data_IF_074458122635
#
_entry.id   IF_074458122635
#
_cell.length_a   1.000
_cell.length_b   1.000
_cell.length_c   1.000
_cell.angle_alpha   90.00
_cell.angle_beta   90.00
_cell.angle_gamma   90.00
#
_symmetry.space_group_name_H-M   'P 1'
#
loop_
_entity.id
_entity.type
_entity.pdbx_description
1 polymer ?
#
# COMPACT_ATOMS: atom_id res chain seq x y z
N UNK A 1 -3.97 -11.51 3.10
CA UNK A 1 -4.23 -10.57 2.71
C UNK A 1 -5.69 -11.23 1.88
N UNK A 2 -5.29 -11.21 0.39
CA UNK A 2 -6.72 -12.29 -0.36
C UNK A 2 -7.92 -12.29 0.69
N UNK A 3 -8.09 -13.21 1.70
CA UNK A 3 -8.91 -13.84 2.56
C UNK A 3 -9.82 -12.06 3.23
N UNK A 4 -8.62 -11.02 3.71
CA UNK A 4 -9.55 -10.18 4.37
C UNK A 4 -10.06 -8.99 3.20
N UNK A 5 -9.50 -8.77 1.84
CA UNK A 5 -10.18 -8.17 1.11
C UNK A 5 -11.39 -9.01 0.77
N UNK A 6 -11.86 -10.08 0.73
CA UNK A 6 -12.78 -10.83 0.00
C UNK A 6 -13.95 -10.43 1.10
N UNK A 7 -13.83 -10.65 2.40
CA UNK A 7 -14.40 -11.21 3.78
C UNK A 7 -15.31 -9.57 3.42
N UNK A 8 -14.33 -8.39 3.43
CA UNK A 8 -14.85 -6.80 3.43
C UNK A 8 -15.38 -6.13 2.43
N UNK A 9 -14.70 -6.39 0.96
CA UNK A 9 -14.27 -5.91 0.08
C UNK A 9 -15.19 -6.48 -1.13
N UNK A 10 -16.01 -7.94 -0.99
CA UNK A 10 -16.31 -8.92 -1.84
C UNK A 10 -17.17 -7.96 -3.42
N UNK A 11 -17.95 -7.12 -3.02
CA UNK A 11 -18.95 -6.69 -3.87
C UNK A 11 -18.18 -5.65 -4.62
N UNK A 12 -17.00 -4.90 -4.45
CA UNK A 12 -16.23 -4.01 -5.29
C UNK A 12 -15.12 -4.38 -5.77
N UNK A 13 -14.71 -6.19 -5.63
CA UNK A 13 -13.55 -6.66 -6.24
C UNK A 13 -14.06 -7.92 -7.41
N UNK A 14 -13.68 -7.50 -8.81
CA UNK A 14 -14.00 -8.30 -9.77
C UNK A 14 -12.66 -9.05 -10.11
N UNK A 15 -11.04 -8.44 -9.83
CA UNK A 15 -10.16 -9.11 -9.95
C UNK A 15 -9.17 -8.91 -9.28
N UNK A 16 -8.13 -9.89 -9.08
CA UNK A 16 -6.70 -9.53 -8.35
C UNK A 16 -5.77 -9.62 -9.34
N UNK A 17 -5.09 -8.38 -9.45
CA UNK A 17 -3.61 -9.04 -10.14
C UNK A 17 -2.20 -9.02 -8.92
N UNK A 18 -1.58 -10.02 -9.34
CA UNK A 18 -0.28 -9.90 -8.01
C UNK A 18 0.58 -9.88 -9.17
N UNK A 19 1.79 -8.79 -7.89
CA UNK A 19 2.89 -8.28 -8.57
C UNK A 19 3.58 -9.39 -7.98
N UNK A 20 5.11 -10.26 -8.38
CA UNK A 20 5.75 -10.65 -7.63
C UNK A 20 5.75 -12.09 -7.53
N UNK A 21 6.16 -12.81 -6.22
CA UNK A 21 5.80 -14.53 -6.39
C UNK A 21 3.95 -14.13 -6.09
N UNK A 22 3.82 -15.78 -6.70
CA UNK A 22 2.42 -16.22 -6.85
C UNK A 22 2.74 -17.52 -6.22
N UNK A 23 1.38 -17.51 -5.13
CA UNK A 23 1.40 -19.00 -4.49
C UNK A 23 0.67 -19.78 -5.27
N UNK A 24 0.76 -21.24 -5.15
CA UNK A 24 0.79 -22.33 -5.31
C UNK A 24 -1.22 -22.46 -5.46
N UNK A 25 -1.59 -22.16 -4.54
CA UNK A 25 -3.04 -22.19 -3.48
C UNK A 25 -3.99 -21.16 -4.68
N UNK A 26 -3.43 -20.51 -5.22
CA UNK A 26 -4.55 -19.25 -6.22
C UNK A 26 -5.12 -19.65 -7.26
N UNK A 27 -6.39 -19.04 -7.57
CA UNK A 27 -6.88 -19.60 -8.64
C UNK A 27 -6.64 -18.40 -9.91
N UNK A 28 -5.82 -19.31 -10.61
CA UNK A 28 -6.02 -18.69 -11.89
C UNK A 28 -6.65 -18.05 -12.61
N UNK A 29 -8.14 -18.56 -12.90
CA UNK A 29 -9.05 -18.01 -13.90
C UNK A 29 -9.26 -16.71 -12.85
N UNK A 30 -9.42 -16.33 -11.45
CA UNK A 30 -9.84 -15.02 -11.18
C UNK A 30 -8.66 -14.48 -10.97
N UNK A 31 -7.35 -14.85 -10.49
CA UNK A 31 -6.33 -14.43 -10.18
C UNK A 31 -5.25 -14.00 -11.29
N UNK A 32 -4.65 -12.70 -11.58
CA UNK A 32 -3.86 -12.41 -12.70
C UNK A 32 -2.65 -12.38 -11.95
N UNK A 33 -1.36 -13.28 -12.36
CA UNK A 33 -0.27 -13.05 -11.91
C UNK A 33 0.85 -12.57 -13.25
N UNK A 34 1.51 -11.26 -12.77
CA UNK A 34 2.26 -10.70 -13.19
C UNK A 34 3.81 -10.91 -13.14
N UNK A 35 4.65 -11.78 -13.83
CA UNK A 35 5.60 -12.39 -13.40
C UNK A 35 6.96 -11.10 -14.56
N UNK A 36 6.90 -10.03 -13.61
CA UNK A 36 7.83 -9.22 -14.54
C UNK A 36 9.24 -9.03 -13.81
N UNK A 37 9.89 -10.44 -12.89
CA UNK A 37 11.11 -10.15 -12.38
C UNK A 37 12.23 -10.06 -12.95
N UNK A 38 12.23 -9.52 -14.77
CA UNK A 38 13.35 -9.53 -15.26
C UNK A 38 13.15 -8.31 -15.38
N UNK A 39 12.82 -7.25 -15.21
CA UNK A 39 11.96 -5.60 -15.35
C UNK A 39 12.50 -5.04 -14.42
N UNK A 40 12.14 -5.39 -12.94
CA UNK A 40 12.35 -4.97 -11.61
C UNK A 40 13.23 -5.80 -11.03
N UNK A 41 14.85 -5.75 -10.89
CA UNK A 41 15.52 -6.56 -9.97
C UNK A 41 15.52 -6.13 -8.85
N UNK A 42 15.07 -5.21 -8.03
CA UNK A 42 14.70 -5.15 -6.64
C UNK A 42 13.10 -4.25 -7.00
N UNK A 43 12.43 -4.30 -6.15
CA UNK A 43 10.78 -3.88 -6.01
C UNK A 43 10.60 -2.63 -5.57
N UNK A 44 10.76 -2.06 -6.40
CA UNK A 44 10.57 -0.73 -6.43
C UNK A 44 9.03 -0.84 -6.62
N UNK A 45 8.14 0.07 -5.92
CA UNK A 45 6.63 -0.13 -5.50
C UNK A 45 6.10 1.02 -6.58
N UNK A 46 7.00 1.67 -6.80
CA UNK A 46 6.81 2.86 -8.43
C UNK A 46 6.41 2.39 -9.46
N UNK A 47 7.89 1.74 -9.60
CA UNK A 47 7.64 1.03 -10.93
C UNK A 47 6.81 -0.12 -11.17
N UNK A 48 6.31 -0.70 -10.30
CA UNK A 48 5.40 -1.72 -10.62
C UNK A 48 4.43 -0.82 -10.48
N UNK A 49 3.65 -0.09 -9.71
CA UNK A 49 2.60 1.15 -10.33
C UNK A 49 2.42 1.27 -11.61
N UNK A 50 3.40 1.87 -12.09
CA UNK A 50 3.82 2.73 -13.43
C UNK A 50 3.81 1.57 -14.52
N UNK A 51 3.98 0.03 -14.48
CA UNK A 51 4.06 -1.16 -15.17
C UNK A 51 2.47 -1.17 -15.16
N UNK A 52 1.89 -1.62 -13.61
CA UNK A 52 0.27 -2.13 -13.94
C UNK A 52 -0.22 -0.86 -14.72
N UNK A 53 0.22 0.40 -14.69
CA UNK A 53 -1.37 1.37 -15.59
C UNK A 53 -1.03 1.47 -16.97
N UNK A 54 0.29 1.27 -17.57
CA UNK A 54 0.55 0.89 -18.69
C UNK A 54 -0.08 -0.32 -19.67
N UNK A 55 0.20 -1.26 -18.85
CA UNK A 55 0.22 -2.28 -19.25
C UNK A 55 -1.37 -3.28 -19.26
N UNK A 56 -1.89 -3.06 -17.84
CA UNK A 56 -3.24 -3.55 -17.65
C UNK A 56 -4.21 -2.70 -17.90
N UNK A 57 -5.42 -2.93 -18.70
CA UNK A 57 -6.82 -2.92 -18.39
C UNK A 57 -7.47 -2.80 -16.99
N UNK A 58 -7.26 -1.67 -16.63
CA UNK A 58 -7.84 -1.19 -15.15
C UNK A 58 -8.90 -0.99 -15.52
N UNK A 59 -10.08 -0.94 -14.48
CA UNK A 59 -10.79 -0.03 -14.15
C UNK A 59 -10.67 1.92 -13.53
N UNK A 60 -10.84 2.70 -14.08
CA UNK A 60 -10.62 3.97 -13.74
C UNK A 60 -9.84 4.26 -12.29
N UNK A 61 -10.55 3.66 -11.38
CA UNK A 61 -10.20 3.28 -9.93
C UNK A 61 -9.52 1.98 -9.75
N UNK A 62 -8.49 1.20 -8.74
CA UNK A 62 -7.86 0.20 -8.37
C UNK A 62 -7.30 0.38 -7.00
N UNK A 63 -7.85 -0.72 -6.27
CA UNK A 63 -7.13 -0.83 -5.14
C UNK A 63 -5.60 -0.72 -5.09
N UNK A 64 -4.58 -0.61 -4.75
CA UNK A 64 -3.39 -0.81 -4.58
C UNK A 64 -3.35 -1.61 -2.76
N UNK A 65 -2.78 -2.56 -2.68
CA UNK A 65 -2.60 -3.40 -1.41
C UNK A 65 -1.33 -4.20 -1.51
N UNK A 66 -0.40 -4.08 -0.44
CA UNK A 66 0.72 -4.92 -0.05
C UNK A 66 0.22 -6.07 0.35
N UNK A 67 1.05 -6.94 0.45
CA UNK A 67 0.79 -8.81 1.35
C UNK A 67 0.64 -8.53 2.64
N UNK A 68 1.49 -7.81 2.96
CA UNK A 68 1.06 -7.79 4.96
C UNK A 68 0.60 -6.81 5.10
N UNK A 69 -0.86 -6.34 4.36
CA UNK A 69 -1.52 -4.98 4.62
C UNK A 69 -3.08 -6.40 5.07
N UNK A 70 -3.91 -6.07 6.00
CA UNK A 70 -5.05 -6.64 6.14
C UNK A 70 -5.92 -5.69 6.48
N UNK A 71 -7.47 -5.93 5.71
CA UNK A 71 -8.76 -5.29 6.42
C UNK A 71 -9.39 -6.02 7.31
N UNK A 72 -9.53 -5.40 8.51
CA UNK A 72 -9.85 -6.21 10.06
C UNK A 72 -10.82 -5.85 10.64
N UNK A 73 -11.43 -5.13 9.89
CA UNK A 73 -13.26 -4.82 10.72
C UNK A 73 -13.62 -4.42 9.07
N UNK A 74 -15.33 -4.09 9.55
CA UNK A 74 -16.26 -3.62 8.53
C UNK A 74 -15.39 -2.21 8.01
N UNK A 75 -15.67 -1.98 6.29
CA UNK A 75 -15.16 -1.01 6.03
C UNK A 75 -15.97 -0.61 4.88
N UNK A 76 -16.45 0.94 3.98
CA UNK A 76 -16.76 1.41 3.29
C UNK A 76 -15.80 2.07 2.19
N UNK A 77 -15.90 1.92 0.98
CA UNK A 77 -15.14 3.25 0.38
C UNK A 77 -15.03 4.23 1.12
N UNK A 78 -15.34 4.79 1.75
CA UNK A 78 -14.97 6.51 2.47
C UNK A 78 -13.78 5.90 3.09
N UNK A 79 -14.09 4.96 3.82
CA UNK A 79 -12.66 4.30 4.46
C UNK A 79 -11.14 4.46 3.69
N UNK A 80 -11.51 3.29 2.24
CA UNK A 80 -10.14 3.69 1.17
C UNK A 80 -9.63 4.76 0.72
N UNK A 81 -10.49 6.05 0.88
CA UNK A 81 -9.73 7.43 0.79
C UNK A 81 -8.40 7.56 1.29
N UNK A 82 -7.55 8.60 0.32
CA UNK A 82 -6.61 9.01 0.85
C UNK A 82 -6.62 9.33 2.24
N UNK A 83 -5.57 8.90 3.51
CA UNK A 83 -5.50 9.70 4.63
C UNK A 83 -3.78 9.56 4.56
N UNK A 84 -3.63 11.13 5.60
CA UNK A 84 -1.90 10.98 5.84
C UNK A 84 -2.07 10.70 7.30
N UNK A 85 -0.67 10.24 7.56
CA UNK A 85 0.24 9.78 8.72
C UNK A 85 0.39 11.19 9.58
N UNK A 86 1.31 12.05 8.97
CA UNK A 86 1.84 13.37 10.01
C UNK A 86 2.10 14.30 8.06
N UNK A 87 1.88 15.93 8.29
CA UNK A 87 2.32 16.99 7.69
C UNK A 87 3.94 16.97 7.88
N UNK A 88 4.71 16.86 7.15
CA UNK A 88 6.13 16.64 6.91
C UNK A 88 6.80 18.53 7.08
N UNK A 89 5.87 19.67 6.65
CA UNK A 89 6.57 21.16 7.24
C UNK A 89 6.48 21.13 8.67
N UNK A 90 8.44 21.99 9.24
CA UNK A 90 9.03 21.90 10.57
C UNK A 90 9.61 20.85 10.89
N UNK A 91 9.44 19.65 10.63
CA UNK A 91 9.47 18.01 10.73
C UNK A 91 11.42 18.46 10.43
N UNK A 92 12.14 17.85 11.38
CA UNK A 92 13.68 17.98 11.12
C UNK A 92 13.98 17.06 10.63
N UNK A 93 14.60 16.50 9.23
CA UNK A 93 14.61 15.42 8.58
C UNK A 93 15.29 14.14 9.24
N UNK A 94 14.96 13.62 9.77
CA UNK A 94 15.53 11.85 9.97
C UNK A 94 16.02 10.86 8.76
N UNK A 95 16.73 11.01 8.13
CA UNK A 95 17.54 9.80 7.28
C UNK A 95 18.25 8.92 7.52
N UNK A 96 17.73 8.20 9.03
CA UNK A 96 18.49 7.38 9.77
C UNK A 96 18.27 5.87 9.15
N UNK A 97 17.16 5.32 8.48
CA UNK A 97 16.77 4.52 7.69
C UNK A 97 16.80 4.48 6.65
N UNK A 98 16.71 3.38 5.55
CA UNK A 98 16.43 3.90 3.93
C UNK A 98 15.28 4.08 3.59
N UNK A 99 13.99 3.82 4.67
CA UNK A 99 12.94 4.25 3.80
C UNK A 99 12.42 5.80 4.45
N UNK A 100 13.29 6.11 5.23
CA UNK A 100 13.14 7.90 6.37
C UNK A 100 13.74 8.21 4.71
N UNK A 101 15.01 7.90 4.72
CA UNK A 101 15.66 8.26 3.50
C UNK A 101 14.75 8.87 1.84
N UNK A 102 14.00 7.54 1.82
CA UNK A 102 13.46 7.73 0.61
C UNK A 102 12.12 8.69 0.51
N UNK A 103 11.85 8.37 2.21
CA UNK A 103 10.43 9.69 2.16
C UNK A 103 10.62 11.40 2.47
N UNK A 104 11.98 11.60 2.65
CA UNK A 104 12.99 13.07 2.68
C UNK A 104 13.14 13.52 1.50
N UNK A 105 13.64 12.38 0.44
CA UNK A 105 13.92 12.85 -0.88
C UNK A 105 12.56 13.19 -1.70
N UNK A 106 11.19 12.27 -1.50
CA UNK A 106 10.41 12.65 -2.02
C UNK A 106 9.76 14.12 -0.80
N UNK A 107 10.04 14.32 -0.38
CA UNK A 107 10.08 15.74 0.57
C UNK A 107 10.20 16.44 -0.29
N UNK A 108 11.66 16.61 -0.38
CA UNK A 108 12.65 17.50 -0.82
C UNK A 108 12.13 18.19 -2.54
N UNK A 109 11.95 16.71 -3.15
CA UNK A 109 11.67 17.60 -4.88
C UNK A 109 10.28 17.41 -4.59
N UNK A 110 9.27 17.52 -3.75
CA UNK A 110 7.99 17.99 -3.98
C UNK A 110 7.92 19.42 -3.30
N UNK A 111 8.93 19.75 -2.71
CA UNK A 111 8.88 21.27 -2.63
C UNK A 111 9.69 22.00 -3.67
N UNK A 112 10.79 21.54 -4.25
CA UNK A 112 11.23 21.42 -5.49
C UNK A 112 10.16 22.09 -6.57
N UNK A 113 9.01 21.52 -6.73
CA UNK A 113 7.43 21.56 -7.83
C UNK A 113 6.84 22.85 -7.03
N UNK A 114 6.92 22.98 -5.79
CA UNK A 114 6.37 24.19 -4.87
C UNK A 114 4.97 23.86 -4.33
N UNK A 115 4.80 22.24 -4.35
CA UNK A 115 4.20 21.82 -3.01
C UNK A 115 4.37 21.84 -1.10
N UNK A 116 3.48 23.25 -1.11
CA UNK A 116 3.21 22.81 0.39
C UNK A 116 1.78 23.41 0.94
N UNK A 117 1.49 22.62 2.06
CA UNK A 117 2.47 21.84 2.95
C UNK A 117 2.36 20.24 2.33
N UNK A 118 3.13 19.31 2.57
CA UNK A 118 3.63 18.15 2.12
C UNK A 118 2.98 17.29 3.35
N UNK A 119 2.45 16.35 2.48
CA UNK A 119 1.38 15.29 3.74
C UNK A 119 2.76 14.05 3.52
N UNK A 120 2.73 13.43 4.30
CA UNK A 120 3.04 11.73 4.29
C UNK A 120 1.83 10.97 4.24
N UNK A 121 1.73 10.83 2.95
CA UNK A 121 0.50 9.33 2.72
C UNK A 121 1.01 7.91 2.61
N UNK A 122 2.35 7.60 3.48
CA UNK A 122 2.80 6.41 3.37
C UNK A 122 1.81 5.20 4.41
N UNK A 123 0.89 5.82 4.73
CA UNK A 123 -0.42 4.83 5.36
C UNK A 123 -0.49 3.35 6.09
N UNK A 124 0.46 2.82 4.88
CA UNK A 124 0.64 1.47 5.04
C UNK A 124 -1.12 -0.07 4.95
N UNK A 125 -2.11 1.07 4.32
CA UNK A 125 -3.34 0.61 3.99
C UNK A 125 -3.62 0.38 2.83
N UNK A 126 -4.79 -0.21 2.34
CA UNK A 126 -5.27 -0.37 0.95
C UNK A 126 -5.36 0.79 0.78
N UNK A 127 -4.87 1.10 -1.30
CA UNK A 127 -5.23 2.51 -1.16
C UNK A 127 -5.68 2.87 -2.14
N UNK A 128 -7.31 3.45 -2.92
CA UNK A 128 -7.87 3.59 -3.83
C UNK A 128 -7.00 4.38 -4.63
N UNK A 129 -6.66 4.14 -6.20
CA UNK A 129 -5.60 4.96 -7.05
C UNK A 129 -6.68 5.16 -7.79
N UNK A 130 -6.54 6.49 -8.44
CA UNK A 130 -7.11 7.04 -9.83
C UNK A 130 -6.10 6.65 -10.89
N UNK A 131 -6.19 5.63 -12.01
CA UNK A 131 -4.88 5.56 -12.79
C UNK A 131 -4.96 6.77 -13.76
N UNK A 132 -5.74 7.62 -14.26
CA UNK A 132 -5.13 8.65 -14.72
C UNK A 132 -4.28 9.63 -14.00
N UNK A 133 -4.67 9.73 -12.60
CA UNK A 133 -4.15 10.85 -12.02
C UNK A 133 -3.13 10.29 -11.43
N UNK A 134 -2.95 9.36 -11.28
CA UNK A 134 -1.28 8.74 -10.40
C UNK A 134 -0.73 8.65 -11.85
N UNK A 135 -0.73 8.55 -13.36
CA UNK A 135 0.04 9.13 -14.08
C UNK A 135 0.98 10.30 -14.49
N UNK A 136 -0.44 11.34 -14.08
CA UNK A 136 -0.23 12.46 -14.24
C UNK A 136 0.59 13.07 -13.32
N UNK A 137 0.10 12.73 -11.83
CA UNK A 137 1.21 13.10 -10.86
C UNK A 137 1.84 12.75 -10.44
N UNK A 138 2.76 11.66 -11.03
CA UNK A 138 3.83 10.87 -10.90
C UNK A 138 4.93 11.22 -12.21
N UNK A 139 4.23 11.81 -13.20
CA UNK A 139 5.23 12.19 -14.61
C UNK A 139 6.56 12.82 -14.26
N UNK A 140 6.52 13.79 -13.42
CA UNK A 140 7.80 14.88 -12.82
C UNK A 140 8.68 14.08 -12.21
N UNK A 141 8.41 12.76 -11.74
CA UNK A 141 9.36 11.93 -11.29
C UNK A 141 9.94 10.50 -12.06
N UNK A 142 9.46 10.40 -13.66
CA UNK A 142 9.80 9.27 -13.77
C UNK A 142 11.03 9.72 -14.20
N UNK A 143 12.27 10.04 -14.53
CA UNK A 143 13.42 9.63 -14.92
C UNK A 143 13.95 9.62 -13.49
N UNK A 144 13.54 10.25 -12.39
CA UNK A 144 14.18 9.47 -10.57
C UNK A 144 13.50 8.02 -10.94
N UNK A 145 12.90 7.74 -11.05
CA UNK A 145 12.05 6.13 -10.86
C UNK A 145 13.15 5.11 -11.41
N UNK A 146 13.27 5.55 -13.06
CA UNK A 146 13.92 5.10 -13.74
C UNK A 146 15.42 5.16 -13.91
N UNK A 147 15.81 5.53 -13.11
CA UNK A 147 17.39 5.91 -12.73
C UNK A 147 17.66 4.94 -11.13
N UNK A 148 16.07 4.39 -10.48
CA UNK A 148 16.51 3.19 -9.65
C UNK A 148 16.74 1.92 -9.80
N UNK A 149 17.90 1.93 -9.08
CA UNK A 149 18.52 0.35 -8.86
C UNK A 149 18.34 -0.70 -7.77
N UNK A 150 17.76 0.15 -6.29
CA UNK A 150 17.76 -0.58 -5.45
C UNK A 150 16.27 0.36 -4.94
N UNK A 151 15.12 -1.01 -4.43
CA UNK A 151 13.98 -0.18 -3.34
C UNK A 151 14.06 1.24 -2.96
N UNK A 152 14.74 1.24 -2.19
CA UNK A 152 14.91 2.41 -1.51
C UNK A 152 15.60 3.97 -2.31
N UNK A 153 16.35 3.20 -3.68
CA UNK A 153 16.36 4.85 -4.36
C UNK A 153 15.52 5.08 -4.55
N UNK A 154 14.29 5.31 -4.44
CA UNK A 154 13.17 5.77 -5.21
C UNK A 154 13.04 7.04 -4.26
N UNK A 155 11.93 7.40 -4.69
CA UNK A 155 10.83 7.93 -3.56
C UNK A 155 9.35 6.66 -3.17
N UNK A 156 8.70 7.80 -1.99
CA UNK A 156 7.65 6.82 -1.92
C UNK A 156 6.39 7.31 -3.11
N UNK A 157 6.08 6.38 -3.48
CA UNK A 157 4.92 6.27 -4.18
C UNK A 157 3.63 7.21 -3.99
N UNK A 158 2.84 6.63 -3.31
CA UNK A 158 2.01 7.43 -2.83
C UNK A 158 1.80 8.51 -2.30
N UNK A 159 3.16 8.70 -1.28
CA UNK A 159 3.40 10.40 -1.01
C UNK A 159 3.24 11.03 -2.10
N UNK A 160 3.77 11.18 -3.70
CA UNK A 160 4.24 11.71 -4.60
C UNK A 160 2.79 11.92 -4.98
N UNK A 161 2.24 11.01 -5.74
CA UNK A 161 0.68 10.92 -6.32
C UNK A 161 -0.14 12.18 -5.44
N UNK A 162 -0.47 11.58 -4.04
CA UNK A 162 -1.49 12.33 -3.60
C UNK A 162 -1.25 13.16 -2.72
N UNK A 163 0.14 14.20 -3.03
CA UNK A 163 1.05 15.32 -2.88
C UNK A 163 0.37 16.46 -3.99
N UNK A 164 -0.21 15.73 -5.85
CA UNK A 164 0.02 15.81 -6.59
C UNK A 164 -0.96 15.99 -7.26
N UNK A 165 -2.22 15.12 -7.09
CA UNK A 165 -3.16 14.82 -7.62
C UNK A 165 -3.93 16.09 -7.86
N UNK A 166 -4.68 16.16 -9.03
CA UNK A 166 -5.80 17.28 -9.08
C UNK A 166 -7.41 16.68 -8.44
N UNK A 167 -7.32 15.14 -8.36
CA UNK A 167 -8.48 15.21 -7.44
C UNK A 167 -8.72 15.50 -5.55
N UNK A 168 -9.39 16.45 -5.54
CA UNK A 168 -10.03 16.90 -4.40
C UNK A 168 -10.05 15.30 -2.79
N UNK A 169 -8.69 15.86 -2.09
CA UNK A 169 -8.63 14.97 -1.14
C UNK A 169 -9.34 15.36 -0.21
N UNK A 170 -10.03 15.12 0.67
CA UNK A 170 -10.40 15.54 2.59
C UNK A 170 -9.48 15.18 3.29
N UNK A 171 -8.29 16.26 3.35
CA UNK A 171 -7.21 16.05 4.43
C UNK A 171 -7.94 15.54 5.94
N UNK A 172 -7.82 14.03 6.06
CA UNK A 172 -8.28 13.29 7.04
C UNK A 172 -6.49 12.46 7.70
N UNK A 173 -6.27 12.76 8.81
CA UNK A 173 -5.17 12.01 9.34
C UNK A 173 -5.75 10.38 9.71
N UNK A 174 -4.95 9.17 9.51
CA UNK A 174 -5.05 8.09 10.00
C UNK A 174 -5.23 7.55 11.03
N UNK A 175 -5.94 7.54 11.50
CA UNK A 175 -6.28 6.99 12.88
C UNK A 175 -6.63 5.20 13.13
N UNK A 176 -7.44 4.82 11.62
CA UNK A 176 -8.03 3.34 12.01
C UNK A 176 -6.93 2.25 11.52
N UNK A 177 -5.79 2.61 11.82
CA UNK A 177 -4.68 1.65 11.32
C UNK A 177 -3.71 0.98 12.29
N UNK A 178 -3.12 -0.20 12.66
CA UNK A 178 -2.36 -0.15 13.74
C UNK A 178 -1.53 -1.26 12.85
N UNK A 179 -0.06 -0.63 13.33
CA UNK A 179 1.19 -1.60 12.79
C UNK A 179 1.36 -2.43 14.48
N UNK A 180 1.61 -3.43 13.88
CA UNK A 180 2.10 -4.74 14.42
C UNK A 180 3.59 -5.12 14.25
N UNK A 181 4.62 -4.66 14.24
CA UNK A 181 6.02 -4.66 13.78
C UNK A 181 7.09 -5.79 14.67
N UNK A 182 6.62 -6.43 15.16
CA UNK A 182 7.33 -7.62 16.36
C UNK A 182 6.32 -8.41 16.48
N UNK A 183 7.40 -9.25 16.76
CA UNK A 183 6.90 -10.89 17.91
C UNK A 183 5.94 -9.92 18.48
N UNK A 184 4.22 -10.17 18.85
CA UNK A 184 3.39 -9.92 20.13
C UNK A 184 2.75 -11.25 20.42
N UNK A 185 2.44 -11.21 21.47
CA UNK A 185 1.25 -12.51 22.36
C UNK A 185 -0.30 -12.35 21.64
N UNK A 186 -0.58 -13.03 21.11
CA UNK A 186 -2.13 -13.27 20.91
C UNK A 186 -3.35 -12.39 21.43
N UNK A 187 -2.78 -12.18 22.76
CA UNK A 187 -3.64 -11.27 23.19
C UNK A 187 -3.82 -9.87 23.35
N UNK A 188 -2.37 -9.65 23.08
CA UNK A 188 -2.22 -8.26 22.77
C UNK A 188 -2.83 -7.54 21.42
N UNK A 189 -2.10 -8.80 20.61
CA UNK A 189 -2.34 -8.32 18.98
C UNK A 189 -4.10 -8.01 19.50
N UNK A 190 -5.03 -9.02 19.77
CA UNK A 190 -6.62 -8.18 20.03
C UNK A 190 -6.93 -7.59 20.31
N UNK A 191 -5.95 -7.15 21.50
CA UNK A 191 -6.66 -5.90 22.64
C UNK A 191 -6.06 -4.69 21.24
N UNK A 192 -5.00 -4.61 20.45
CA UNK A 192 -3.95 -3.49 19.61
C UNK A 192 -5.41 -3.40 18.45
N UNK A 193 -5.78 -4.61 18.09
CA UNK A 193 -6.47 -4.16 16.51
C UNK A 193 -8.08 -4.48 16.84
N UNK A 194 -8.21 -4.13 18.60
CA UNK A 194 -9.52 -3.39 18.59
C UNK A 194 -9.97 -2.46 17.94
N UNK A 195 -11.44 -2.42 17.60
CA UNK A 195 -12.04 -1.20 16.91
C UNK A 195 -11.36 -0.51 15.47
N UNK A 196 -10.14 -0.86 14.75
CA UNK A 196 -9.18 -0.60 14.16
C UNK A 196 -9.58 -1.05 13.07
N UNK A 197 -9.55 -0.83 11.98
CA UNK A 197 -10.14 -1.11 10.51
C UNK A 197 -8.67 -1.49 9.47
N UNK A 198 -7.78 -1.60 9.87
CA UNK A 198 -6.40 -2.05 9.31
C UNK A 198 -5.38 -2.14 9.84
N UNK A 199 -4.63 -3.43 9.83
CA UNK A 199 -3.71 -3.82 10.41
C UNK A 199 -2.52 -4.10 9.22
N UNK A 200 -1.11 -3.63 9.78
CA UNK A 200 -0.02 -4.32 8.97
C UNK A 200 1.34 -4.91 9.66
N UNK A 201 1.71 -5.67 9.16
CA UNK A 201 2.67 -6.61 9.71
C UNK A 201 3.90 -6.41 9.27
N UNK A 202 5.09 -6.68 9.67
CA UNK A 202 6.06 -6.80 9.15
C UNK A 202 6.99 -8.46 8.99
N UNK A 203 7.56 -9.12 8.65
CA UNK A 203 8.20 -10.30 8.34
C UNK A 203 8.92 -10.92 10.19
N UNK A 204 9.27 -9.62 10.75
CA UNK A 204 9.31 -10.12 12.24
C UNK A 204 8.28 -9.94 12.90
N UNK A 205 6.88 -9.71 12.87
CA UNK A 205 5.46 -10.11 13.45
C UNK A 205 4.74 -10.94 13.33
N UNK A 206 5.33 -11.84 11.76
CA UNK A 206 4.48 -12.55 11.27
C UNK A 206 4.72 -14.22 11.79
N UNK A 207 4.50 -14.45 12.75
CA UNK A 207 4.73 -15.72 14.12
C UNK A 207 3.35 -16.32 14.04
N UNK A 208 4.04 -17.45 15.21
CA UNK A 208 2.35 -17.98 15.73
C UNK A 208 0.93 -17.61 15.96
N UNK A 209 1.17 -16.63 16.45
CA UNK A 209 0.44 -16.04 17.36
C UNK A 209 -0.21 -14.99 16.30
N UNK A 210 0.43 -14.21 15.00
CA UNK A 210 -0.02 -13.47 14.48
C UNK A 210 -0.97 -14.67 13.36
N UNK A 211 -0.29 -15.21 13.17
CA UNK A 211 -1.30 -16.62 12.12
C UNK A 211 -2.70 -17.06 12.79
N UNK A 212 -2.11 -17.35 14.16
CA UNK A 212 -3.38 -17.45 14.91
C UNK A 212 -4.86 -16.59 14.47
N UNK A 213 -4.09 -15.20 15.04
CA UNK A 213 -5.38 -14.31 14.96
C UNK A 213 -5.85 -13.86 13.69
N UNK A 214 -4.98 -14.28 12.30
CA UNK A 214 -6.00 -14.13 10.79
C UNK A 214 -6.45 -15.03 10.84
N UNK A 215 -6.36 -16.33 10.91
CA UNK A 215 -7.25 -17.31 10.84
C UNK A 215 -8.34 -17.79 11.71
N UNK A 216 -8.34 -17.10 12.44
CA UNK A 216 -9.87 -16.58 13.63
C UNK A 216 -10.44 -15.24 13.21
N UNK A 217 -10.03 -14.33 12.46
CA UNK A 217 -10.09 -13.36 11.66
C UNK A 217 -11.01 -14.10 10.22
N UNK A 218 -10.44 -14.52 9.69
CA UNK A 218 -10.75 -15.51 8.13
C UNK A 218 -10.41 -16.47 8.32
N UNK A 219 -11.81 -17.46 9.39
CA UNK A 219 -11.60 -18.92 8.79
C UNK A 219 -11.61 -20.01 7.38
N UNK A 220 -12.62 -18.85 6.62
CA UNK A 220 -13.04 -19.65 5.39
C UNK A 220 -11.98 -19.43 4.47
N UNK A 221 -11.62 -20.11 3.38
CA UNK A 221 -11.00 -20.06 2.31
C UNK A 221 -11.47 -19.17 1.32
N UNK A 222 -10.74 -18.08 1.28
CA UNK A 222 -11.31 -17.27 -0.25
C UNK A 222 -11.95 -18.04 -1.59
N UNK A 223 -12.58 -17.48 -2.47
CA UNK A 223 -12.83 -17.89 -3.66
C UNK A 223 -11.58 -17.60 -4.40
N UNK A 224 -10.69 -16.72 -4.28
CA UNK A 224 -9.35 -16.63 -5.00
C UNK A 224 -8.80 -18.12 -4.95
N UNK A 225 -8.72 -18.58 -4.24
CA UNK A 225 -8.01 -20.03 -3.79
C UNK A 225 -8.52 -21.11 -3.91
N UNK A 226 -7.78 -22.14 -4.79
CA UNK A 226 -8.31 -23.56 -5.08
C UNK A 226 -8.53 -24.21 -3.63
#
# INVERSE_FOLDING_TARGET
SIRSLEAYLSDYINKIYIFGDFPDYLNNEKVAHINERRMIPTYVEFKCRLYVNKNLNLTPYYLWMCDDWFVINNITLADLKPQYLQELEGIIPNKTTPWRGMLWRTYDLLKGLGVSPVYNYETHTPCLINQYEFDRAVNPFVSVIQACGHRYDGICSQTAYLNLTNEVIELKKMEDSIPILNVTKLNDIRSKCHGKKFLFTSDRSFDSSMITYLDEMYPAKSTFEL
#
